data_IF_886493779409
#
_entry.id   IF_886493779409
#
_cell.length_a   1.000
_cell.length_b   1.000
_cell.length_c   1.000
_cell.angle_alpha   90.00
_cell.angle_beta   90.00
_cell.angle_gamma   90.00
#
_symmetry.space_group_name_H-M   'P 1'
#
loop_
_entity.id
_entity.type
_entity.pdbx_description
1 polymer ?
#
# COMPACT_ATOMS: atom_id res chain seq x y z
N UNK A 1 16.56 -30.37 -8.26
CA UNK A 1 16.51 -29.52 -9.45
C UNK A 1 15.68 -28.68 -8.77
N UNK A 2 15.63 -27.99 -7.04
CA UNK A 2 15.04 -26.77 -6.33
C UNK A 2 16.93 -26.00 -5.83
N UNK A 3 17.06 -26.40 -5.67
CA UNK A 3 18.92 -25.78 -5.36
C UNK A 3 19.11 -24.84 -6.73
N UNK A 4 18.79 -24.99 -7.52
CA UNK A 4 19.40 -24.10 -9.22
C UNK A 4 18.25 -22.92 -9.54
N UNK A 5 17.02 -22.86 -9.00
CA UNK A 5 15.83 -22.23 -8.85
C UNK A 5 16.13 -21.09 -7.85
N UNK A 6 17.31 -21.08 -6.96
CA UNK A 6 17.74 -20.16 -6.08
C UNK A 6 18.93 -19.15 -7.17
N UNK A 7 19.43 -20.05 -8.06
CA UNK A 7 20.53 -18.59 -8.11
C UNK A 7 20.10 -17.79 -9.70
N UNK A 8 18.71 -17.41 -9.81
CA UNK A 8 18.64 -16.55 -10.68
C UNK A 8 17.29 -15.75 -9.82
N UNK A 9 17.59 -15.74 -8.42
CA UNK A 9 17.18 -14.49 -7.71
C UNK A 9 17.66 -13.33 -7.73
N UNK A 10 16.88 -12.36 -7.58
CA UNK A 10 17.40 -10.80 -7.89
C UNK A 10 17.96 -10.64 -9.71
N UNK A 11 17.45 -11.57 -10.78
CA UNK A 11 17.48 -11.27 -12.22
C UNK A 11 16.28 -10.70 -12.33
N UNK A 12 16.74 -9.71 -13.46
CA UNK A 12 15.23 -9.14 -13.87
C UNK A 12 15.20 -9.97 -15.24
N UNK A 13 13.77 -9.81 -16.11
CA UNK A 13 12.79 -10.60 -16.70
C UNK A 13 12.06 -9.67 -16.94
N UNK A 14 11.82 -10.26 -18.47
CA UNK A 14 10.75 -9.14 -19.24
C UNK A 14 9.60 -10.26 -19.45
N UNK A 15 8.49 -10.25 -19.08
CA UNK A 15 7.00 -11.00 -19.58
C UNK A 15 6.14 -10.28 -20.22
N UNK A 16 5.24 -10.97 -20.71
CA UNK A 16 3.94 -10.12 -21.31
C UNK A 16 2.71 -11.35 -20.65
N UNK A 17 1.36 -11.05 -20.12
CA UNK A 17 1.21 -12.00 -19.76
C UNK A 17 -0.93 -11.15 -20.04
N UNK A 18 -1.55 -11.85 -19.08
CA UNK A 18 -2.81 -11.30 -18.87
C UNK A 18 -3.29 -10.43 -17.32
N UNK A 19 -3.55 -9.77 -17.01
CA UNK A 19 -4.03 -9.18 -15.67
C UNK A 19 -5.23 -10.41 -14.90
N UNK A 20 -5.05 -11.07 -14.08
CA UNK A 20 -6.73 -11.73 -13.53
C UNK A 20 -6.85 -10.89 -12.35
N UNK A 21 -5.96 -10.29 -11.24
CA UNK A 21 -6.41 -9.49 -10.31
C UNK A 21 -5.59 -8.61 -10.04
N UNK A 22 -5.72 -7.17 -9.70
CA UNK A 22 -4.95 -6.13 -8.85
C UNK A 22 -5.40 -6.02 -7.70
N UNK A 23 -4.62 -5.54 -6.83
CA UNK A 23 -5.00 -5.62 -5.14
C UNK A 23 -4.05 -4.92 -4.59
N UNK A 24 -4.36 -4.24 -3.48
CA UNK A 24 -3.52 -3.58 -2.83
C UNK A 24 -3.21 -4.42 -1.62
N UNK A 25 -1.76 -4.19 -1.55
CA UNK A 25 -1.62 -5.08 -0.74
C UNK A 25 -0.52 -4.68 0.70
N UNK A 26 0.04 -3.27 0.78
CA UNK A 26 -0.36 -2.06 1.73
C UNK A 26 -0.10 -1.04 1.49
N UNK A 27 -0.66 -0.22 2.57
CA UNK A 27 -1.00 1.54 2.60
C UNK A 27 0.07 1.91 3.61
N UNK A 28 1.21 2.43 3.72
CA UNK A 28 1.87 3.61 4.48
C UNK A 28 1.52 4.87 4.42
N UNK A 29 1.50 5.11 5.36
CA UNK A 29 1.71 6.64 5.57
C UNK A 29 2.41 7.21 6.80
N UNK A 30 3.49 7.65 6.26
CA UNK A 30 4.84 8.20 7.72
C UNK A 30 4.47 9.75 8.51
N UNK A 31 3.28 10.10 7.74
CA UNK A 31 3.19 11.15 8.27
C UNK A 31 1.75 10.88 9.12
N UNK A 32 0.78 10.50 8.72
CA UNK A 32 -0.06 9.70 9.75
C UNK A 32 0.65 9.09 11.04
N UNK A 33 1.58 7.84 10.68
CA UNK A 33 2.28 7.27 11.92
C UNK A 33 2.96 8.51 12.98
N UNK A 34 3.64 9.49 12.15
CA UNK A 34 3.98 10.42 13.43
C UNK A 34 3.31 11.11 13.58
N UNK A 35 2.00 12.27 13.21
CA UNK A 35 0.86 12.45 13.85
C UNK A 35 0.68 11.94 14.63
N UNK A 36 0.08 10.30 14.39
CA UNK A 36 -0.46 9.65 15.77
C UNK A 36 0.33 9.62 17.26
N UNK A 37 1.78 9.80 16.91
CA UNK A 37 2.11 9.93 18.10
C UNK A 37 2.26 11.43 19.22
N UNK A 38 1.76 12.22 18.53
CA UNK A 38 1.41 13.43 19.15
C UNK A 38 0.42 13.57 19.99
N UNK A 39 0.22 14.21 21.55
CA UNK A 39 -1.22 14.30 21.86
C UNK A 39 -2.51 14.81 21.11
N UNK A 40 -3.28 14.35 21.29
CA UNK A 40 -4.41 14.25 20.75
C UNK A 40 -4.60 15.83 19.99
N UNK A 41 -4.82 16.88 21.21
CA UNK A 41 -5.30 17.63 20.80
C UNK A 41 -4.03 18.50 19.39
N UNK A 42 -3.01 18.16 19.45
CA UNK A 42 -2.18 18.65 18.32
C UNK A 42 -1.82 18.00 17.20
N UNK A 43 -2.44 16.78 17.91
CA UNK A 43 -2.11 15.40 16.41
C UNK A 43 -3.88 16.26 15.65
N UNK A 44 -5.01 16.42 16.35
CA UNK A 44 -6.40 17.16 15.76
C UNK A 44 -6.17 17.93 15.00
N UNK A 45 -4.99 18.73 15.33
CA UNK A 45 -5.10 20.28 14.76
C UNK A 45 -4.10 19.86 13.63
N UNK A 46 -3.10 19.13 13.72
CA UNK A 46 -1.82 18.70 12.60
C UNK A 46 -3.10 17.71 11.45
N UNK A 47 -4.00 17.06 11.53
CA UNK A 47 -4.85 16.60 10.69
C UNK A 47 -5.89 17.08 9.93
N UNK A 48 -5.89 18.13 10.25
CA UNK A 48 -6.88 19.34 9.71
C UNK A 48 -6.08 20.48 8.94
N UNK A 49 -4.72 20.73 9.66
CA UNK A 49 -4.32 21.78 8.76
C UNK A 49 -3.30 20.92 7.39
N UNK A 50 -3.01 19.80 7.67
CA UNK A 50 -2.32 19.12 6.06
C UNK A 50 -3.45 17.98 5.72
N UNK A 51 -4.68 17.98 6.07
CA UNK A 51 -5.42 16.85 5.77
C UNK A 51 -6.77 17.04 5.31
N UNK A 52 -7.59 16.69 4.85
CA UNK A 52 -8.87 16.93 4.31
C UNK A 52 -9.91 16.59 5.02
N UNK A 53 -11.07 17.20 5.12
CA UNK A 53 -12.08 16.91 6.16
C UNK A 53 -12.70 15.28 5.19
N UNK A 54 -12.88 14.74 6.55
CA UNK A 54 -13.52 13.30 5.96
C UNK A 54 -14.87 13.71 5.50
N UNK A 55 -15.29 12.84 4.28
CA UNK A 55 -16.62 12.69 3.41
C UNK A 55 -17.54 12.98 4.36
N UNK A 56 -18.70 13.25 5.41
CA UNK A 56 -19.74 13.30 5.69
C UNK A 56 -20.71 12.09 4.90
N UNK A 57 -21.68 11.33 5.42
CA UNK A 57 -22.38 10.76 3.93
C UNK A 57 -23.55 11.96 4.32
N UNK A 58 -24.31 12.57 3.19
CA UNK A 58 -25.44 13.37 3.27
C UNK A 58 -26.37 12.52 4.12
N UNK A 59 -26.94 13.09 4.89
CA UNK A 59 -27.64 12.55 6.08
C UNK A 59 -29.17 13.11 5.47
N UNK A 60 -30.09 11.86 5.29
CA UNK A 60 -31.73 12.32 4.58
C UNK A 60 -32.12 11.61 3.52
N UNK A 61 -31.54 10.80 2.63
CA UNK A 61 -31.74 9.56 1.62
C UNK A 61 -31.00 8.51 1.37
N UNK A 62 -31.30 7.88 2.10
CA UNK A 62 -31.06 6.60 1.58
C UNK A 62 -31.94 5.48 1.56
N UNK A 63 -32.43 4.71 0.87
CA UNK A 63 -32.95 4.32 -0.27
C UNK A 63 -32.60 2.83 0.50
N UNK A 64 -33.71 2.19 0.64
CA UNK A 64 -33.59 1.10 1.65
C UNK A 64 -33.14 -0.56 0.84
N UNK A 65 -31.79 -0.70 1.23
CA UNK A 65 -31.40 -1.72 0.14
C UNK A 65 -29.84 -1.98 -0.37
N UNK A 66 -29.05 -0.85 -0.41
CA UNK A 66 -27.71 -0.58 -0.14
C UNK A 66 -26.90 -1.34 0.91
N UNK A 67 -26.25 -2.35 0.93
CA UNK A 67 -24.91 -2.69 1.79
C UNK A 67 -23.97 -1.84 1.67
N UNK A 68 -24.25 -0.55 2.69
CA UNK A 68 -23.37 0.91 2.06
C UNK A 68 -21.97 0.60 3.82
N UNK A 69 -21.31 0.21 3.15
CA UNK A 69 -20.29 -0.05 4.23
C UNK A 69 -20.33 1.50 5.25
N UNK A 70 -20.75 1.03 6.45
CA UNK A 70 -20.58 2.04 7.59
C UNK A 70 -19.07 2.85 7.89
N UNK A 71 -18.02 3.56 6.83
CA UNK A 71 -17.57 4.43 7.09
C UNK A 71 -17.73 5.04 8.31
N UNK A 72 -18.82 6.07 8.61
CA UNK A 72 -18.74 6.53 10.01
C UNK A 72 -18.66 6.04 11.25
N UNK A 73 -19.09 4.66 11.32
CA UNK A 73 -19.11 3.80 12.28
C UNK A 73 -17.47 3.48 13.05
N UNK A 74 -16.53 3.78 11.48
CA UNK A 74 -15.51 3.15 11.46
C UNK A 74 -14.10 4.25 12.11
N UNK A 75 -14.93 5.77 11.60
CA UNK A 75 -13.81 6.87 11.97
C UNK A 75 -14.45 7.30 12.89
N UNK A 76 -15.80 7.19 14.06
CA UNK A 76 -15.94 7.71 15.15
C UNK A 76 -14.65 7.05 16.54
N UNK A 77 -13.86 6.11 16.61
CA UNK A 77 -13.07 5.60 16.80
C UNK A 77 -11.88 6.04 17.39
N UNK A 78 -11.89 7.64 16.54
CA UNK A 78 -10.75 9.00 16.97
C UNK A 78 -11.12 10.25 17.04
N UNK A 79 -12.84 10.33 16.93
CA UNK A 79 -13.25 11.43 16.91
C UNK A 79 -12.52 12.51 16.09
N UNK A 80 -11.78 12.33 14.76
CA UNK A 80 -11.41 12.71 13.89
C UNK A 80 -12.53 13.63 12.53
N UNK A 81 -11.90 14.12 12.77
CA UNK A 81 -12.85 15.63 11.63
C UNK A 81 -12.26 15.28 10.27
N UNK A 82 -10.75 14.96 10.47
CA UNK A 82 -10.11 14.98 9.06
C UNK A 82 -8.86 14.14 8.99
N UNK A 83 -8.36 14.02 7.46
CA UNK A 83 -7.70 12.63 7.53
C UNK A 83 -6.95 13.16 6.85
N UNK A 84 -5.82 12.21 6.83
CA UNK A 84 -4.21 12.17 6.25
C UNK A 84 -3.95 11.37 4.57
N UNK A 85 -5.38 11.03 4.15
CA UNK A 85 -4.96 10.09 2.91
C UNK A 85 -3.90 10.38 1.97
N UNK A 86 -4.22 11.78 1.57
CA UNK A 86 -3.34 12.56 0.40
C UNK A 86 -2.03 11.67 0.74
N UNK A 87 -1.41 11.34 1.76
CA UNK A 87 -0.02 11.73 1.80
C UNK A 87 -0.18 9.40 2.19
N UNK A 88 -0.85 8.89 1.52
CA UNK A 88 -1.15 7.65 1.42
C UNK A 88 -0.46 7.12 0.38
N UNK A 89 0.79 6.03 0.79
CA UNK A 89 1.75 5.35 -0.15
C UNK A 89 1.45 3.92 -0.28
N UNK A 90 0.74 3.30 -1.83
CA UNK A 90 0.56 2.54 -1.67
C UNK A 90 1.26 1.23 -2.55
N UNK A 91 1.37 0.29 -1.82
CA UNK A 91 2.26 -1.08 -2.46
C UNK A 91 1.07 -1.80 -2.70
N UNK A 92 1.16 -2.55 -4.84
CA UNK A 92 0.43 -3.13 -5.12
C UNK A 92 0.90 -4.48 -5.34
N UNK A 93 -0.35 -5.41 -5.42
CA UNK A 93 0.25 -6.72 -6.07
C UNK A 93 -0.64 -7.12 -7.28
N UNK A 94 -0.34 -7.40 -8.42
CA UNK A 94 -0.64 -7.59 -9.44
C UNK A 94 -0.40 -9.30 -10.05
N UNK A 95 -1.75 -9.81 -9.90
CA UNK A 95 -1.51 -11.15 -10.19
C UNK A 95 -1.72 -11.26 -11.91
N UNK A 96 -0.28 -11.92 -12.45
CA UNK A 96 -1.02 -12.08 -14.08
C UNK A 96 -0.56 -13.81 -14.38
N UNK A 97 -1.48 -13.74 -15.27
CA UNK A 97 -1.42 -14.74 -15.65
C UNK A 97 -0.16 -14.79 -17.13
N UNK A 98 0.39 -16.03 -17.19
CA UNK A 98 1.53 -15.71 -18.39
C UNK A 98 0.74 -16.52 -19.55
N UNK A 99 0.93 -16.95 -20.88
CA UNK A 99 0.66 -17.44 -21.94
C UNK A 99 1.71 -18.67 -21.70
N UNK A 100 0.70 -19.68 -22.05
CA UNK A 100 2.11 -21.43 -21.40
C UNK A 100 2.99 -21.38 -22.74
N UNK A 101 3.97 -20.57 -22.13
CA UNK A 101 5.63 -21.62 -23.09
C UNK A 101 5.41 -23.13 -22.77
N UNK A 102 4.96 -24.08 -23.58
CA UNK A 102 5.29 -25.35 -23.53
C UNK A 102 4.07 -25.89 -22.55
N UNK A 103 4.47 -27.78 -22.84
CA UNK A 103 3.73 -29.28 -22.77
C UNK A 103 2.20 -28.68 -21.58
N UNK A 104 2.59 -27.70 -20.18
CA UNK A 104 2.05 -27.48 -19.88
C UNK A 104 0.85 -26.47 -19.93
N UNK A 105 -0.57 -27.33 -20.03
CA UNK A 105 -1.41 -26.42 -20.54
C UNK A 105 -2.57 -25.09 -19.53
N UNK A 106 -1.59 -25.23 -18.13
CA UNK A 106 -1.99 -24.48 -17.06
C UNK A 106 -0.88 -23.54 -17.36
N UNK A 107 -1.82 -22.21 -17.92
CA UNK A 107 -0.64 -21.12 -17.28
C UNK A 107 -0.26 -20.45 -16.54
N UNK A 108 1.30 -20.26 -15.86
CA UNK A 108 1.70 -19.58 -15.33
C UNK A 108 1.36 -18.71 -14.18
N UNK A 109 0.64 -19.03 -13.12
CA UNK A 109 0.37 -17.53 -12.31
C UNK A 109 1.57 -17.00 -11.66
N UNK A 110 1.83 -15.36 -11.92
CA UNK A 110 2.57 -14.45 -11.12
C UNK A 110 2.35 -13.34 -10.46
N UNK A 111 2.42 -13.39 -9.28
CA UNK A 111 2.35 -12.46 -8.38
C UNK A 111 3.89 -10.96 -8.27
N UNK A 112 2.93 -10.07 -9.20
CA UNK A 112 4.20 -9.05 -9.39
C UNK A 112 3.75 -7.69 -8.51
N UNK A 113 4.81 -7.48 -7.35
CA UNK A 113 4.62 -6.09 -6.38
C UNK A 113 5.25 -4.83 -6.57
N UNK A 114 4.26 -4.06 -6.72
CA UNK A 114 4.74 -2.76 -7.33
C UNK A 114 4.88 -1.92 -6.30
N UNK A 115 5.50 -0.57 -6.23
CA UNK A 115 5.54 0.19 -5.50
C UNK A 115 4.56 1.69 -5.92
N UNK A 116 3.81 2.84 -5.24
CA UNK A 116 3.31 3.75 -5.23
C UNK A 116 3.87 4.28 -6.62
N UNK A 117 4.44 4.41 -7.05
CA UNK A 117 4.88 4.94 -8.35
C UNK A 117 3.94 4.53 -9.64
N UNK A 118 3.70 3.36 -9.41
CA UNK A 118 2.45 2.48 -10.20
C UNK A 118 0.98 2.87 -9.65
N UNK A 119 0.73 3.87 -9.16
CA UNK A 119 -0.47 4.03 -9.03
C UNK A 119 -1.80 3.92 -9.52
N UNK A 120 -1.13 5.10 -10.59
CA UNK A 120 -1.92 5.58 -11.63
C UNK A 120 -2.44 4.71 -12.35
N UNK A 121 -1.50 3.61 -12.51
CA UNK A 121 -1.42 2.31 -13.71
C UNK A 121 -2.33 1.33 -13.03
N UNK A 122 -2.21 1.29 -11.67
CA UNK A 122 -3.15 0.23 -10.78
C UNK A 122 -4.65 0.15 -10.32
N UNK A 123 -4.56 1.48 -10.43
CA UNK A 123 -6.34 2.04 -10.45
C UNK A 123 -7.01 2.32 -12.20
N UNK A 124 -6.34 1.97 -12.66
CA UNK A 124 -6.28 2.00 -13.95
C UNK A 124 -6.67 0.80 -14.66
N UNK A 125 -5.82 -0.09 -14.78
CA UNK A 125 -5.81 -1.23 -14.89
C UNK A 125 -6.91 -2.27 -14.58
N UNK A 126 -7.43 -3.29 -15.41
CA UNK A 126 -8.75 -4.08 -14.97
C UNK A 126 -8.33 -5.37 -15.67
N UNK A 127 -9.51 -6.44 -14.88
CA UNK A 127 -8.79 -7.93 -15.29
C UNK A 127 -8.94 -7.92 -16.91
N UNK A 128 -8.48 -8.89 -17.46
CA UNK A 128 -8.04 -9.16 -19.08
C UNK A 128 -7.61 -8.17 -19.51
N UNK A 129 -6.74 -7.39 -19.17
CA UNK A 129 -5.71 -6.45 -19.69
C UNK A 129 -4.13 -6.96 -20.11
N UNK A 130 -3.80 -7.26 -21.35
CA UNK A 130 -2.88 -7.54 -21.66
C UNK A 130 -1.61 -6.63 -21.65
N UNK A 131 -0.90 -7.05 -20.27
CA UNK A 131 0.32 -6.24 -20.03
C UNK A 131 1.61 -6.82 -20.54
N UNK A 132 3.28 -6.38 -20.92
CA UNK A 132 4.27 -6.82 -20.48
C UNK A 132 5.02 -5.61 -19.63
N UNK A 133 5.62 -6.22 -19.06
CA UNK A 133 6.31 -6.01 -17.79
C UNK A 133 7.79 -6.80 -17.61
N UNK A 134 8.73 -5.47 -16.96
CA UNK A 134 9.85 -5.86 -16.64
C UNK A 134 9.97 -5.69 -15.06
N UNK A 135 10.31 -7.25 -14.33
CA UNK A 135 10.38 -7.43 -12.77
C UNK A 135 11.68 -8.01 -12.81
N UNK A 136 12.11 -8.36 -11.44
CA UNK A 136 12.85 -8.95 -10.52
C UNK A 136 13.02 -9.70 -9.68
N UNK A 137 13.01 -11.15 -10.16
CA UNK A 137 12.53 -12.28 -9.22
C UNK A 137 13.29 -12.08 -8.15
N UNK A 138 12.65 -12.40 -6.54
CA UNK A 138 12.45 -12.56 -5.52
C UNK A 138 12.21 -13.43 -5.07
N UNK A 139 11.11 -14.20 -4.69
CA UNK A 139 11.09 -15.53 -4.31
C UNK A 139 9.67 -16.46 -4.83
N UNK A 140 10.02 -17.66 -4.03
CA UNK A 140 8.61 -18.35 -4.53
C UNK A 140 9.49 -19.19 -5.96
N UNK A 141 10.12 -19.20 -6.36
CA UNK A 141 10.58 -19.25 -7.30
C UNK A 141 10.77 -21.38 -7.38
N UNK A 142 10.34 -21.30 -8.14
CA UNK A 142 9.87 -23.56 -8.60
C UNK A 142 8.81 -23.22 -8.30
N UNK A 143 7.76 -22.98 -8.11
CA UNK A 143 6.30 -22.54 -7.35
C UNK A 143 5.54 -22.29 -8.85
N UNK A 144 4.24 -22.69 -8.37
CA UNK A 144 2.94 -22.26 -9.71
C UNK A 144 2.75 -21.11 -9.19
N UNK A 145 3.31 -19.90 -8.06
CA UNK A 145 3.13 -18.53 -7.77
C UNK A 145 4.41 -18.17 -7.57
N UNK A 146 5.37 -18.01 -8.17
CA UNK A 146 6.60 -17.16 -7.91
C UNK A 146 6.08 -15.38 -7.92
N UNK A 147 7.01 -14.84 -6.40
CA UNK A 147 6.79 -13.35 -6.58
C UNK A 147 7.93 -12.52 -6.87
N UNK A 148 7.55 -11.72 -7.73
CA UNK A 148 8.56 -10.93 -7.96
C UNK A 148 8.56 -9.20 -7.90
N UNK A 149 9.16 -8.28 -8.11
CA UNK A 149 9.18 -7.04 -7.73
C UNK A 149 9.12 -6.35 -9.43
N UNK A 150 8.26 -5.42 -9.64
CA UNK A 150 8.00 -4.73 -10.84
C UNK A 150 9.17 -3.27 -10.85
N UNK A 151 9.51 -3.44 -12.02
CA UNK A 151 10.33 -2.23 -12.71
C UNK A 151 10.14 -1.38 -13.59
N UNK A 152 9.15 -2.27 -14.43
CA UNK A 152 8.63 -1.61 -15.68
C UNK A 152 7.57 -2.05 -16.15
N UNK A 153 6.31 -1.81 -16.16
CA UNK A 153 4.96 -2.12 -16.82
C UNK A 153 4.37 -1.11 -17.95
N UNK A 154 3.90 -1.74 -18.98
CA UNK A 154 3.23 -0.98 -20.59
C UNK A 154 2.14 -1.92 -20.82
N UNK A 155 1.16 -1.30 -21.30
CA UNK A 155 -0.36 -1.55 -21.57
C UNK A 155 0.21 -2.23 -23.17
N UNK A 156 -0.04 -3.73 -23.77
CA UNK A 156 -0.19 -3.97 -24.78
C UNK A 156 -1.71 -3.87 -25.45
N UNK A 157 -2.10 -4.47 -24.85
CA UNK A 157 -3.95 -4.57 -25.01
C UNK A 157 -5.15 -4.24 -23.83
N UNK A 158 -5.18 -3.26 -23.96
CA UNK A 158 -5.60 -2.34 -22.56
C UNK A 158 -6.89 -1.99 -22.71
N UNK A 159 -8.05 -2.36 -22.50
CA UNK A 159 -9.54 -1.32 -21.93
C UNK A 159 -9.35 -0.35 -22.00
N UNK A 160 -8.46 0.49 -21.20
CA UNK A 160 -8.73 1.80 -20.92
C UNK A 160 -7.38 2.56 -21.73
N UNK A 161 -7.28 3.58 -22.53
CA UNK A 161 -6.09 3.80 -23.28
C UNK A 161 -5.38 4.79 -22.40
N UNK A 162 -5.43 5.24 -21.73
CA UNK A 162 -4.67 5.95 -20.07
C UNK A 162 -2.96 5.03 -19.64
N UNK A 163 -3.25 3.63 -20.15
CA UNK A 163 -2.63 2.46 -19.26
C UNK A 163 -0.98 2.85 -20.48
N UNK A 164 -0.45 3.67 -19.72
CA UNK A 164 0.99 3.58 -20.74
C UNK A 164 1.63 3.55 -19.47
N UNK A 165 3.31 3.65 -20.20
CA UNK A 165 4.75 2.98 -20.19
C UNK A 165 5.25 3.96 -18.45
N UNK A 166 5.23 2.90 -17.48
CA UNK A 166 5.35 3.69 -16.26
C UNK A 166 6.56 2.69 -16.06
N UNK A 167 7.98 3.45 -15.30
CA UNK A 167 8.60 2.66 -15.34
C UNK A 167 9.15 3.46 -13.14
N UNK A 168 9.79 2.20 -12.31
CA UNK A 168 10.11 2.62 -11.14
C UNK A 168 11.32 3.68 -11.28
N UNK A 169 11.27 4.81 -10.47
CA UNK A 169 12.54 5.79 -10.47
C UNK A 169 13.71 5.30 -9.95
N UNK A 170 15.07 5.46 -10.81
CA UNK A 170 16.11 5.20 -9.80
C UNK A 170 16.08 5.52 -8.33
N UNK A 171 16.25 4.61 -7.33
CA UNK A 171 16.35 4.64 -5.82
C UNK A 171 16.86 5.97 -5.46
N UNK A 172 15.95 6.50 -4.66
CA UNK A 172 16.23 7.90 -4.06
C UNK A 172 16.16 7.86 -3.01
N UNK A 173 17.66 9.02 -2.56
CA UNK A 173 18.50 9.04 -0.88
C UNK A 173 17.61 9.13 0.01
N UNK A 174 16.00 9.45 0.15
CA UNK A 174 14.93 9.94 0.55
C UNK A 174 14.62 8.99 1.90
N UNK A 175 14.71 7.89 1.83
CA UNK A 175 14.21 6.57 2.76
C UNK A 175 15.02 6.52 3.94
N UNK A 176 16.63 6.46 4.19
CA UNK A 176 17.14 6.82 5.07
C UNK A 176 16.37 8.65 6.28
N UNK A 177 16.14 9.16 5.81
CA UNK A 177 16.18 10.37 6.53
C UNK A 177 14.43 10.21 7.07
N UNK A 178 13.99 9.34 7.07
CA UNK A 178 12.56 9.38 7.64
C UNK A 178 12.70 8.38 8.70
N UNK A 179 13.20 7.48 9.20
CA UNK A 179 13.70 6.81 10.21
C UNK A 179 14.04 7.38 10.99
N UNK A 180 15.25 8.85 11.09
CA UNK A 180 15.56 9.25 11.33
C UNK A 180 14.91 10.02 12.82
N UNK A 181 13.61 10.42 12.00
CA UNK A 181 13.12 11.60 12.82
C UNK A 181 11.67 11.25 13.76
N UNK A 182 11.38 9.56 13.10
CA UNK A 182 10.53 9.17 14.35
C UNK A 182 11.14 8.79 15.38
N UNK A 183 12.52 8.78 15.58
CA UNK A 183 13.34 8.19 17.02
C UNK A 183 13.69 9.38 17.76
N UNK A 184 13.42 10.22 17.25
CA UNK A 184 13.38 11.80 17.89
C UNK A 184 12.33 12.45 18.39
N UNK A 185 11.52 11.98 17.72
CA UNK A 185 10.19 12.57 18.20
C UNK A 185 9.79 11.42 19.60
N UNK A 186 9.96 10.28 19.25
CA UNK A 186 9.80 9.63 20.80
C UNK A 186 10.57 10.01 21.71
N UNK A 187 11.79 10.51 21.71
CA UNK A 187 12.62 11.05 23.10
C UNK A 187 12.24 11.80 23.49
N UNK A 188 11.56 12.99 22.27
CA UNK A 188 11.18 14.71 22.82
C UNK A 188 9.66 14.35 23.53
N UNK A 189 8.79 13.63 23.07
CA UNK A 189 7.56 13.11 23.41
C UNK A 189 7.32 12.05 24.95
N UNK A 190 8.05 11.54 24.76
CA UNK A 190 7.93 10.63 26.27
C UNK A 190 7.81 11.14 27.01
N UNK A 191 8.40 12.76 27.81
CA UNK A 191 7.86 12.90 29.02
C UNK A 191 6.49 13.68 28.90
N UNK A 192 5.88 13.95 27.61
CA UNK A 192 4.35 14.02 27.62
C UNK A 192 3.19 13.53 27.37
N UNK A 193 3.26 11.83 26.94
CA UNK A 193 2.71 11.11 27.10
C UNK A 193 2.80 10.07 28.42
N UNK A 194 1.77 10.91 29.38
CA UNK A 194 1.93 10.90 30.69
C UNK A 194 1.03 9.40 30.83
N UNK A 195 1.86 8.20 31.73
CA UNK A 195 1.41 7.33 31.99
C UNK A 195 -0.25 7.93 33.03
N UNK A 196 -1.04 7.44 32.68
CA UNK A 196 -2.06 8.14 33.35
C UNK A 196 -2.79 6.33 34.16
N UNK A 197 -2.07 6.07 35.09
CA UNK A 197 -1.88 5.11 36.05
C UNK A 197 -1.60 5.30 37.44
N UNK A 198 -2.10 5.67 38.45
CA UNK A 198 -2.29 5.69 39.41
C UNK A 198 -0.35 5.86 40.29
N UNK A 199 -0.46 7.35 40.56
CA UNK A 199 0.27 7.50 42.26
C UNK A 199 -0.95 8.47 42.87
N UNK A 200 -1.63 7.74 44.17
CA UNK A 200 -2.10 8.74 44.94
C UNK A 200 -2.79 7.30 45.90
N UNK A 201 -2.52 7.14 47.23
CA UNK A 201 -2.13 8.78 48.51
C UNK A 201 -1.62 7.84 49.59
N UNK A 202 -0.83 8.71 50.63
CA UNK A 202 -0.31 8.42 51.74
C UNK A 202 -1.06 7.42 52.75
N UNK A 203 0.01 7.16 53.63
CA UNK A 203 0.29 6.49 54.98
C UNK A 203 -1.32 6.27 55.72
N UNK A 204 -1.38 5.02 56.18
CA UNK A 204 -1.12 4.32 57.76
C UNK A 204 -1.73 3.30 58.42
N UNK A 205 -0.84 2.88 59.36
CA UNK A 205 -0.67 1.44 59.91
C UNK A 205 0.20 0.51 59.80
#
# INVERSE_FOLDING_TARGET
MQKECSLIEGCQVDWSGEIVQVSVSEVDNPIKKAVDCLPEALANFLYCFYGQPIPQRPGDQLLPGEDSWDFENLMDFHNRQCHLNEYDSYSFAFSVKLPSAGYWNTGLHVVVEAGNEFQTFAFNASKGDIVAFSAILKSGLGTMKPVMTLREIRCIHCKNPLLTIVAEPPMSLYDEFVTGISSVLKFIFAPFVGDAGTLGDDRVV
#
